data_IF_926558752912
#
_entry.id   IF_926558752912
#
_cell.length_a   1.000
_cell.length_b   1.000
_cell.length_c   1.000
_cell.angle_alpha   90.00
_cell.angle_beta   90.00
_cell.angle_gamma   90.00
#
_symmetry.space_group_name_H-M   'P 1'
#
loop_
_entity.id
_entity.type
_entity.pdbx_description
1 polymer ?
#
# COMPACT_ATOMS: atom_id res chain seq x y z
N UNK A 1 -60.58 50.79 26.68
CA UNK A 1 -61.22 49.70 26.53
C UNK A 1 -61.32 48.99 25.18
N UNK A 2 -60.63 48.24 24.51
CA UNK A 2 -60.19 47.15 24.45
C UNK A 2 -59.45 46.98 23.14
N UNK A 3 -57.81 47.18 23.28
CA UNK A 3 -56.96 46.41 21.99
C UNK A 3 -56.52 45.42 21.97
N UNK A 4 -57.97 44.54 20.91
CA UNK A 4 -57.24 43.08 20.40
C UNK A 4 -55.70 43.21 19.87
N UNK A 5 -54.74 42.64 20.55
CA UNK A 5 -53.74 41.28 20.20
C UNK A 5 -54.41 40.28 19.48
N UNK A 6 -53.89 40.23 18.52
CA UNK A 6 -54.47 38.61 18.45
C UNK A 6 -52.69 37.86 18.41
N UNK A 7 -52.45 36.74 19.46
CA UNK A 7 -51.49 36.00 19.66
C UNK A 7 -51.50 34.95 18.66
N UNK A 8 -50.92 35.15 17.83
CA UNK A 8 -50.49 33.45 16.95
C UNK A 8 -49.96 32.95 17.78
N UNK A 9 -50.13 31.80 18.37
CA UNK A 9 -48.82 31.12 18.88
C UNK A 9 -48.32 29.95 17.63
N UNK A 10 -47.05 30.22 17.30
CA UNK A 10 -46.40 29.55 16.52
C UNK A 10 -45.80 28.68 17.62
N UNK A 11 -46.32 27.13 17.43
CA UNK A 11 -45.49 26.18 17.53
C UNK A 11 -44.44 25.33 16.61
N UNK A 12 -43.53 25.48 17.37
CA UNK A 12 -42.54 24.72 15.95
C UNK A 12 -42.36 23.61 16.53
N UNK A 13 -42.32 22.86 15.12
CA UNK A 13 -42.30 21.61 14.83
C UNK A 13 -40.73 20.98 15.06
N UNK A 14 -40.53 20.38 15.95
CA UNK A 14 -38.99 20.21 16.35
C UNK A 14 -39.23 18.50 15.36
N UNK A 15 -39.03 18.68 14.35
CA UNK A 15 -38.43 17.38 13.58
C UNK A 15 -37.31 16.55 14.61
N UNK A 16 -37.01 15.63 15.26
CA UNK A 16 -36.08 14.93 15.78
C UNK A 16 -35.49 14.11 14.88
N UNK A 17 -35.02 14.39 13.95
CA UNK A 17 -34.17 13.75 13.20
C UNK A 17 -33.17 12.80 13.67
N UNK A 18 -33.31 11.43 14.01
CA UNK A 18 -33.10 10.64 14.59
C UNK A 18 -32.02 9.88 13.79
N UNK A 19 -31.06 10.74 13.70
CA UNK A 19 -29.91 10.11 12.50
C UNK A 19 -29.62 9.25 13.39
N UNK A 20 -30.39 7.76 13.16
CA UNK A 20 -29.83 6.54 13.11
C UNK A 20 -28.30 6.44 13.08
N UNK A 21 -27.05 6.24 13.87
CA UNK A 21 -26.00 5.59 14.01
C UNK A 21 -25.80 4.61 13.14
N UNK A 22 -25.86 4.63 11.81
CA UNK A 22 -25.84 3.19 11.30
C UNK A 22 -24.91 2.58 11.75
N UNK A 23 -24.89 0.88 12.60
CA UNK A 23 -23.52 0.25 13.24
C UNK A 23 -22.46 -0.01 12.87
N UNK A 24 -21.49 0.94 12.73
CA UNK A 24 -20.34 0.85 11.94
C UNK A 24 -19.92 -0.50 11.27
N UNK A 25 -20.30 -0.55 10.23
CA UNK A 25 -20.14 -2.51 9.71
C UNK A 25 -18.66 -2.78 9.73
N UNK A 26 -19.12 -4.05 10.08
CA UNK A 26 -17.98 -5.06 10.82
C UNK A 26 -16.94 -4.68 9.44
N UNK A 27 -15.50 -4.44 10.14
CA UNK A 27 -14.53 -4.39 8.97
C UNK A 27 -14.53 -5.53 8.45
N UNK A 28 -14.63 -5.47 6.87
CA UNK A 28 -14.51 -6.87 6.47
C UNK A 28 -13.08 -7.31 6.27
N UNK A 29 -12.04 -7.46 6.84
CA UNK A 29 -10.67 -8.61 7.01
C UNK A 29 -10.26 -9.14 5.90
N UNK A 30 -11.59 -10.20 5.89
CA UNK A 30 -11.72 -11.25 4.48
C UNK A 30 -11.18 -11.12 3.22
N UNK A 31 -11.74 -9.44 2.71
CA UNK A 31 -11.67 -9.10 1.68
C UNK A 31 -10.54 -8.21 1.10
N UNK A 32 -9.70 -8.09 2.09
CA UNK A 32 -8.22 -7.54 2.22
C UNK A 32 -7.02 -8.36 2.22
N UNK A 33 -7.18 -9.39 2.73
CA UNK A 33 -6.89 -10.96 3.23
C UNK A 33 -6.50 -11.46 1.61
N UNK A 34 -7.49 -11.23 1.03
CA UNK A 34 -7.81 -12.19 0.01
C UNK A 34 -7.00 -10.78 -1.43
N UNK A 35 -7.17 -9.87 -1.29
CA UNK A 35 -6.50 -8.54 -2.15
C UNK A 35 -5.45 -9.04 -1.89
N UNK A 36 -4.79 -9.12 -0.66
CA UNK A 36 -3.33 -9.13 -0.41
C UNK A 36 -2.76 -10.16 -0.86
N UNK A 37 -3.67 -11.04 -0.59
CA UNK A 37 -2.77 -12.82 -1.39
C UNK A 37 -2.22 -12.77 -2.98
N UNK A 38 -3.44 -11.95 -3.23
CA UNK A 38 -3.61 -12.00 -4.92
C UNK A 38 -2.61 -11.00 -5.70
N UNK A 39 -2.17 -9.92 -4.65
CA UNK A 39 -1.07 -8.82 -4.84
C UNK A 39 0.39 -9.70 -4.56
N UNK A 40 0.26 -10.41 -3.67
CA UNK A 40 1.38 -11.42 -3.28
C UNK A 40 2.25 -12.19 -4.58
N UNK A 41 1.00 -12.85 -5.02
CA UNK A 41 1.02 -13.82 -6.20
C UNK A 41 1.49 -12.78 -7.68
N UNK A 42 1.09 -11.73 -7.38
CA UNK A 42 1.46 -10.70 -8.87
C UNK A 42 2.72 -10.20 -8.88
N UNK A 43 2.97 -10.13 -7.53
CA UNK A 43 4.08 -9.56 -7.38
C UNK A 43 5.41 -10.38 -7.61
N UNK A 44 4.96 -12.25 -7.00
CA UNK A 44 6.09 -13.17 -7.63
C UNK A 44 6.16 -13.22 -9.15
N UNK A 45 5.00 -13.47 -9.53
CA UNK A 45 4.47 -13.72 -11.37
C UNK A 45 5.92 -12.48 -11.47
N UNK A 46 5.53 -11.24 -11.71
CA UNK A 46 6.19 -10.18 -12.20
C UNK A 46 7.48 -10.13 -11.56
N UNK A 47 7.99 -10.80 -10.26
CA UNK A 47 9.48 -10.82 -10.19
C UNK A 47 10.19 -12.14 -10.53
N UNK A 48 9.71 -13.09 -11.14
CA UNK A 48 10.13 -14.60 -12.21
C UNK A 48 10.22 -13.55 -13.60
N UNK A 49 9.08 -13.06 -13.56
CA UNK A 49 9.27 -12.49 -15.62
C UNK A 49 10.88 -10.95 -14.91
N UNK A 50 11.05 -10.48 -14.19
CA UNK A 50 11.98 -9.67 -14.04
C UNK A 50 13.38 -10.44 -13.93
N UNK A 51 13.55 -11.64 -13.48
CA UNK A 51 14.80 -12.27 -13.42
C UNK A 51 14.59 -12.89 -15.12
N UNK A 52 13.75 -13.20 -15.49
CA UNK A 52 14.16 -14.06 -17.07
C UNK A 52 14.56 -13.04 -17.65
N UNK A 53 13.82 -11.80 -18.29
CA UNK A 53 13.88 -10.74 -18.64
C UNK A 53 16.08 -10.01 -18.37
N UNK A 54 16.29 -10.07 -17.48
CA UNK A 54 17.71 -10.18 -16.99
C UNK A 54 18.20 -11.52 -17.60
N UNK A 55 18.16 -12.60 -17.71
CA UNK A 55 18.98 -13.83 -18.60
C UNK A 55 18.53 -13.95 -20.01
N UNK A 56 17.86 -13.34 -20.50
CA UNK A 56 17.64 -13.03 -21.80
C UNK A 56 17.93 -11.74 -22.24
N UNK A 57 18.38 -11.12 -21.74
CA UNK A 57 18.85 -9.92 -22.15
C UNK A 57 19.57 -9.66 -23.35
N UNK A 58 20.29 -9.40 -24.34
CA UNK A 58 21.25 -9.17 -25.30
C UNK A 58 21.62 -8.02 -25.46
N UNK A 59 21.23 -6.60 -24.37
CA UNK A 59 22.22 -5.56 -24.07
C UNK A 59 23.43 -5.70 -23.67
N UNK A 60 24.13 -6.71 -22.86
CA UNK A 60 25.11 -7.01 -22.55
C UNK A 60 26.29 -6.94 -23.55
N UNK A 61 25.44 -7.74 -24.66
CA UNK A 61 26.48 -8.07 -25.74
C UNK A 61 26.58 -6.98 -26.97
N UNK A 62 25.15 -6.51 -27.36
CA UNK A 62 24.95 -5.36 -28.05
C UNK A 62 25.16 -4.04 -27.92
N UNK A 63 25.33 -3.97 -26.18
CA UNK A 63 26.25 -2.28 -25.81
C UNK A 63 24.44 -1.35 -25.76
N UNK A 64 23.09 -1.89 -26.32
CA UNK A 64 21.93 -0.74 -25.96
C UNK A 64 20.87 -2.02 -26.10
N UNK A 65 19.91 -1.06 -25.54
CA UNK A 65 18.47 -1.75 -25.50
C UNK A 65 17.00 -1.48 -26.59
N UNK A 66 17.07 -3.09 -26.75
CA UNK A 66 16.37 -2.74 -27.72
C UNK A 66 15.04 -2.40 -27.79
N UNK A 67 14.13 -2.23 -29.29
CA UNK A 67 12.61 -1.51 -28.66
C UNK A 67 12.00 -2.59 -27.77
N UNK A 68 11.96 -4.00 -28.10
CA UNK A 68 11.55 -5.07 -28.19
C UNK A 68 11.84 -4.82 -26.29
N UNK A 69 13.24 -4.67 -25.83
CA UNK A 69 13.91 -4.97 -24.33
C UNK A 69 12.77 -3.44 -23.63
N UNK A 70 13.10 -2.23 -24.25
CA UNK A 70 12.63 -1.28 -23.74
C UNK A 70 10.96 -1.34 -23.26
N UNK A 71 9.68 -2.16 -24.58
CA UNK A 71 8.96 -2.56 -23.89
C UNK A 71 8.38 -3.26 -22.96
N UNK A 72 9.38 -4.85 -22.63
CA UNK A 72 9.29 -4.73 -21.42
C UNK A 72 9.58 -4.52 -19.85
N UNK A 73 10.90 -3.60 -20.07
CA UNK A 73 11.12 -2.76 -19.14
C UNK A 73 9.87 -1.53 -18.73
N UNK A 74 9.41 -1.21 -19.67
CA UNK A 74 8.04 -0.14 -19.30
C UNK A 74 6.84 -1.35 -18.68
N UNK A 75 6.77 -2.65 -19.51
CA UNK A 75 5.39 -3.27 -19.24
C UNK A 75 6.14 -3.30 -17.32
N UNK A 76 6.96 -3.96 -17.12
CA UNK A 76 7.49 -4.61 -16.00
C UNK A 76 7.72 -3.23 -15.15
N UNK A 77 8.27 -1.87 -14.89
CA UNK A 77 7.51 -1.00 -14.21
C UNK A 77 6.67 -0.74 -14.15
N UNK A 78 5.59 -0.55 -15.48
CA UNK A 78 4.28 -0.26 -14.97
C UNK A 78 3.38 -0.98 -14.13
N UNK A 79 4.07 -2.36 -13.97
CA UNK A 79 2.94 -3.51 -13.12
C UNK A 79 3.54 -3.52 -11.92
N UNK A 80 5.05 -3.29 -11.41
CA UNK A 80 5.21 -2.90 -9.85
C UNK A 80 4.30 -1.92 -9.57
N UNK A 81 4.31 -0.74 -10.72
CA UNK A 81 3.60 0.93 -9.52
C UNK A 81 2.47 0.63 -9.34
N UNK A 82 1.75 -0.32 -10.24
CA UNK A 82 0.06 -0.93 -10.38
C UNK A 82 0.20 -1.15 -8.69
N UNK A 83 1.07 -2.46 -8.63
CA UNK A 83 1.35 -3.25 -7.61
C UNK A 83 1.43 -2.91 -6.00
N UNK A 84 2.28 -1.82 -6.44
CA UNK A 84 3.17 -0.79 -5.08
C UNK A 84 2.02 0.00 -4.51
N UNK A 85 0.92 0.33 -5.72
CA UNK A 85 0.36 1.10 -5.28
C UNK A 85 -0.80 0.65 -4.34
N UNK A 86 -1.57 -0.51 -5.19
CA UNK A 86 -2.56 -1.03 -4.64
C UNK A 86 -2.41 -2.03 -3.34
N UNK A 87 -0.98 -1.74 -3.07
CA UNK A 87 -0.43 -2.71 -1.71
C UNK A 87 -0.57 -1.39 -0.56
N UNK A 88 0.09 -0.07 -0.98
CA UNK A 88 -0.11 0.97 -0.17
C UNK A 88 -1.36 1.22 0.43
N UNK A 89 -2.58 1.25 -0.54
CA UNK A 89 -3.66 1.35 -0.18
C UNK A 89 -4.12 0.32 0.93
N UNK A 90 -3.64 -0.68 0.99
CA UNK A 90 -4.02 -1.41 2.30
C UNK A 90 -2.96 -0.97 3.53
N UNK A 91 -1.92 -0.64 3.15
CA UNK A 91 -0.93 -0.61 4.30
C UNK A 91 -1.82 0.83 5.07
N UNK A 92 -1.78 2.33 3.85
CA UNK A 92 -2.91 3.55 4.65
C UNK A 92 -4.09 3.29 5.13
N UNK A 93 -4.66 2.08 4.82
CA UNK A 93 -6.19 1.71 5.51
C UNK A 93 -5.76 1.06 7.38
N UNK A 94 -4.50 0.51 7.51
CA UNK A 94 -4.56 0.05 8.67
C UNK A 94 -3.09 0.18 9.21
N UNK A 95 -2.49 1.49 8.92
CA UNK A 95 -1.38 2.33 9.62
C UNK A 95 -1.88 2.58 10.69
N UNK A 96 -2.90 3.08 11.35
CA UNK A 96 -3.64 3.69 12.08
C UNK A 96 -4.28 2.96 13.39
N UNK A 97 -3.60 0.99 13.10
CA UNK A 97 -4.23 0.17 13.80
C UNK A 97 -4.64 0.00 15.31
N UNK A 98 -4.33 0.75 16.13
CA UNK A 98 -4.16 1.50 17.40
C UNK A 98 -5.54 1.80 17.69
N UNK A 99 -6.27 2.58 16.94
CA UNK A 99 -7.40 3.35 16.75
C UNK A 99 -8.66 2.78 15.79
N UNK A 100 -8.14 1.63 15.12
CA UNK A 100 -9.57 0.93 14.10
C UNK A 100 -10.47 0.34 14.55
N UNK A 101 -10.73 -0.04 15.34
CA UNK A 101 -11.93 -0.34 16.44
C UNK A 101 -11.52 -0.51 17.70
N UNK A 102 -12.93 -0.20 18.51
CA UNK A 102 -12.60 -0.33 20.02
C UNK A 102 -12.61 -1.81 20.41
N UNK A 103 -12.64 -2.44 19.40
CA UNK A 103 -12.18 -3.93 19.95
C UNK A 103 -10.86 -4.03 19.59
N UNK A 104 -10.14 -4.63 20.73
CA UNK A 104 -8.50 -4.75 20.63
C UNK A 104 -8.13 -6.19 19.63
N UNK A 105 -8.87 -7.13 19.40
CA UNK A 105 -9.13 -8.07 18.45
C UNK A 105 -8.88 -7.61 16.73
N UNK A 106 -9.15 -6.50 16.30
CA UNK A 106 -9.75 -5.91 15.20
C UNK A 106 -8.69 -5.30 14.97
N UNK A 107 -8.12 -4.04 16.14
CA UNK A 107 -6.84 -3.73 15.92
C UNK A 107 -5.85 -4.68 15.70
N UNK A 108 -5.88 -5.68 16.30
CA UNK A 108 -4.40 -6.95 16.27
C UNK A 108 -4.65 -7.37 14.57
N UNK A 109 -5.96 -7.76 13.98
CA UNK A 109 -6.03 -8.21 12.92
C UNK A 109 -5.35 -6.98 11.69
N UNK A 110 -6.03 -5.18 12.11
CA UNK A 110 -5.67 -4.27 11.39
C UNK A 110 -4.01 -4.38 11.28
N UNK A 111 -3.34 -4.53 12.31
CA UNK A 111 -2.11 -4.43 12.36
C UNK A 111 -1.62 -5.51 11.75
N UNK A 112 -1.53 -7.08 12.24
CA UNK A 112 -1.23 -7.82 11.01
C UNK A 112 -1.65 -8.02 9.74
N UNK A 113 -2.05 -7.26 9.29
CA UNK A 113 -2.85 -7.21 7.58
C UNK A 113 -2.16 -5.75 7.07
N UNK A 114 -1.80 -4.77 7.59
CA UNK A 114 -0.95 -3.84 7.57
C UNK A 114 0.74 -4.01 7.27
N UNK A 115 1.00 -5.06 8.42
CA UNK A 115 2.26 -5.20 8.76
C UNK A 115 3.08 -6.00 7.39
N UNK A 116 1.73 -6.85 7.06
CA UNK A 116 1.87 -8.00 6.17
C UNK A 116 2.32 -7.49 5.02
N UNK A 117 1.04 -6.12 4.71
CA UNK A 117 1.34 -5.69 3.35
C UNK A 117 2.49 -4.96 3.23
N UNK A 118 3.35 -4.32 4.26
CA UNK A 118 5.00 -3.41 4.59
C UNK A 118 5.65 -4.29 3.96
N UNK A 119 5.17 -5.65 4.53
CA UNK A 119 6.72 -6.62 4.40
C UNK A 119 6.16 -7.05 2.84
N UNK A 120 5.45 -7.01 2.49
CA UNK A 120 5.30 -7.58 0.89
C UNK A 120 6.03 -6.66 -0.11
N UNK A 121 5.47 -5.37 0.64
CA UNK A 121 6.01 -4.07 -0.75
C UNK A 121 7.48 -4.04 -0.32
N UNK A 122 7.76 -4.06 0.60
CA UNK A 122 9.63 -4.32 1.30
C UNK A 122 10.29 -4.70 0.21
N UNK A 123 9.63 -6.53 0.50
CA UNK A 123 10.25 -7.49 -0.21
C UNK A 123 10.96 -7.67 -1.82
N UNK A 124 9.61 -6.73 -2.23
CA UNK A 124 9.35 -6.85 -3.95
C UNK A 124 9.80 -5.06 -4.35
N UNK A 125 10.29 -4.52 -3.29
CA UNK A 125 10.68 -3.42 -3.63
C UNK A 125 12.57 -3.83 -3.60
N UNK A 126 12.66 -4.17 -2.63
CA UNK A 126 13.98 -4.72 -2.47
C UNK A 126 14.63 -5.69 -3.70
N UNK A 127 13.86 -6.79 -4.14
CA UNK A 127 14.24 -7.41 -5.01
C UNK A 127 14.33 -6.34 -6.32
N UNK A 128 13.15 -5.38 -6.44
CA UNK A 128 13.59 -4.42 -8.04
C UNK A 128 14.41 -3.77 -8.08
N UNK A 129 15.01 -2.99 -7.12
CA UNK A 129 16.36 -2.06 -7.06
C UNK A 129 17.86 -2.97 -6.94
N UNK A 130 17.90 -4.54 -5.88
CA UNK A 130 18.94 -5.30 -6.30
C UNK A 130 18.97 -5.70 -7.23
N UNK A 131 18.06 -6.04 -8.20
CA UNK A 131 18.40 -6.30 -9.16
C UNK A 131 19.27 -6.04 -10.73
N UNK A 132 18.90 -4.48 -10.41
CA UNK A 132 19.29 -3.25 -11.18
C UNK A 132 20.29 -2.52 -10.48
N UNK A 133 20.11 -1.47 -9.32
CA UNK A 133 21.26 -1.11 -8.99
C UNK A 133 23.06 -1.16 -9.53
N UNK A 134 23.09 -2.28 -9.67
CA UNK A 134 24.82 -2.31 -10.51
C UNK A 134 25.00 -1.87 -11.99
N UNK A 135 23.82 -2.04 -12.14
CA UNK A 135 23.13 -1.47 -13.76
C UNK A 135 23.04 0.02 -14.33
N UNK A 136 23.91 0.67 -14.48
CA UNK A 136 23.89 2.15 -14.91
C UNK A 136 23.12 2.43 -16.32
N UNK A 137 22.44 1.49 -17.30
CA UNK A 137 21.93 1.43 -17.89
C UNK A 137 20.54 1.29 -18.07
N UNK A 138 20.78 0.34 -17.19
CA UNK A 138 18.83 -0.47 -16.49
C UNK A 138 18.46 1.08 -15.41
N UNK A 139 19.34 1.51 -14.89
CA UNK A 139 19.24 2.35 -13.85
C UNK A 139 18.72 3.76 -14.43
N UNK A 140 19.04 4.25 -15.32
CA UNK A 140 19.07 5.19 -16.32
C UNK A 140 17.74 4.92 -17.18
N UNK A 141 17.54 3.71 -17.63
CA UNK A 141 16.21 3.22 -18.25
C UNK A 141 15.20 3.40 -17.52
N UNK A 142 15.01 2.64 -16.31
CA UNK A 142 14.09 3.13 -15.35
C UNK A 142 13.68 4.17 -14.48
N UNK A 143 14.64 4.89 -14.93
CA UNK A 143 14.37 6.46 -14.64
C UNK A 143 13.64 7.32 -16.01
N UNK A 144 13.68 6.99 -16.60
CA UNK A 144 12.95 7.55 -17.70
C UNK A 144 11.61 7.73 -17.59
N UNK A 145 11.23 9.03 -18.29
CA UNK A 145 9.30 9.06 -18.36
C UNK A 145 8.91 8.58 -19.05
N UNK A 146 8.10 7.72 -18.78
CA UNK A 146 7.05 6.59 -19.97
C UNK A 146 5.63 7.25 -19.99
N UNK A 147 5.35 7.90 -20.71
CA UNK A 147 4.17 8.92 -21.02
C UNK A 147 3.02 8.06 -21.43
N UNK A 148 3.02 7.14 -22.13
CA UNK A 148 1.79 6.44 -22.32
C UNK A 148 1.11 5.65 -21.20
N UNK A 149 2.41 5.16 -20.21
CA UNK A 149 1.82 4.72 -19.37
C UNK A 149 2.04 5.66 -17.66
N UNK A 150 2.25 6.88 -18.12
CA UNK A 150 2.21 7.68 -17.13
C UNK A 150 3.28 7.44 -16.09
N UNK A 151 4.21 7.11 -16.18
CA UNK A 151 5.08 6.40 -15.18
C UNK A 151 6.14 8.07 -14.78
N UNK A 152 6.48 8.43 -13.95
CA UNK A 152 7.43 9.98 -13.89
C UNK A 152 9.12 9.27 -14.26
N UNK A 153 9.85 10.16 -14.65
CA UNK A 153 10.84 10.41 -14.46
C UNK A 153 11.67 10.18 -12.76
N UNK A 154 12.65 9.68 -12.64
CA UNK A 154 13.25 9.19 -11.35
C UNK A 154 12.23 8.07 -10.58
N UNK A 155 11.36 6.93 -11.22
CA UNK A 155 10.72 6.30 -10.87
C UNK A 155 11.68 5.64 -10.01
N UNK A 156 12.67 4.85 -10.35
CA UNK A 156 13.48 3.98 -9.45
C UNK A 156 14.25 4.34 -8.52
N UNK A 157 14.58 5.76 -8.82
CA UNK A 157 15.54 6.42 -7.57
C UNK A 157 14.46 6.87 -6.46
N UNK A 158 13.44 7.16 -6.75
CA UNK A 158 12.27 7.14 -5.64
C UNK A 158 11.73 6.16 -5.12
N UNK A 159 11.98 4.53 -5.39
CA UNK A 159 11.55 3.47 -5.34
C UNK A 159 12.62 3.36 -4.08
N UNK A 160 14.07 3.37 -4.47
CA UNK A 160 15.35 3.03 -3.86
C UNK A 160 15.53 4.18 -2.51
N UNK A 161 15.33 5.30 -2.69
CA UNK A 161 15.46 6.63 -2.01
C UNK A 161 14.28 6.16 -0.49
N UNK A 162 12.66 5.69 -0.90
CA UNK A 162 11.78 4.96 -0.04
C UNK A 162 12.10 3.87 0.61
N UNK A 163 12.82 2.41 -0.02
CA UNK A 163 13.14 1.87 0.58
C UNK A 163 14.58 1.84 1.69
N UNK A 164 15.50 2.64 1.27
CA UNK A 164 16.56 3.17 2.44
C UNK A 164 16.25 4.17 3.49
N UNK A 165 14.96 4.64 3.10
CA UNK A 165 14.71 5.65 4.46
C UNK A 165 14.94 5.42 5.54
N UNK A 166 15.73 5.69 6.54
CA UNK A 166 16.20 5.25 7.97
C UNK A 166 14.92 5.56 8.77
N UNK A 167 13.62 6.13 8.98
CA UNK A 167 12.52 5.78 9.06
C UNK A 167 11.72 4.97 8.79
N UNK A 168 11.68 4.63 8.01
CA UNK A 168 10.80 3.59 7.03
C UNK A 168 11.54 2.17 7.49
N UNK A 169 12.68 1.81 7.58
CA UNK A 169 13.29 0.94 8.19
C UNK A 169 13.10 0.72 9.78
N UNK A 170 13.21 2.07 10.50
CA UNK A 170 12.74 2.18 12.01
C UNK A 170 11.50 1.58 11.92
N UNK A 171 10.44 2.23 11.51
CA UNK A 171 9.22 1.51 11.88
C UNK A 171 8.51 0.20 11.16
N UNK A 172 9.33 0.04 10.34
CA UNK A 172 9.83 -1.39 9.80
C UNK A 172 10.15 -2.88 11.07
N UNK A 173 11.32 -1.88 11.93
CA UNK A 173 12.10 -2.84 13.06
C UNK A 173 11.17 -2.85 14.57
N UNK A 174 10.16 -1.81 14.36
CA UNK A 174 9.46 -1.82 15.45
C UNK A 174 8.21 -2.42 15.57
N UNK A 175 7.81 -2.37 14.24
CA UNK A 175 7.01 -3.24 14.07
C UNK A 175 6.99 -4.96 13.79
N UNK A 176 8.07 -5.09 13.54
CA UNK A 176 8.55 -6.67 13.30
C UNK A 176 8.79 -7.13 15.10
N UNK A 177 9.52 -6.03 15.88
CA UNK A 177 9.27 -6.08 17.56
C UNK A 177 8.49 -6.73 17.92
N UNK A 178 7.05 -6.02 17.91
CA UNK A 178 5.69 -5.57 17.98
C UNK A 178 5.28 -7.10 17.83
N UNK A 179 5.19 -7.33 16.96
CA UNK A 179 4.74 -8.77 15.89
C UNK A 179 5.19 -10.00 16.97
N UNK A 180 6.53 -9.74 17.11
CA UNK A 180 7.65 -11.00 17.48
C UNK A 180 6.92 -10.97 18.88
N UNK A 181 6.82 -10.09 19.84
CA UNK A 181 6.26 -9.82 21.42
C UNK A 181 5.27 -10.49 21.31
N UNK A 182 4.22 -10.12 20.91
CA UNK A 182 2.62 -10.55 20.82
C UNK A 182 2.46 -12.18 20.11
N UNK A 183 3.40 -12.36 19.77
CA UNK A 183 3.19 -14.03 19.09
C UNK A 183 3.66 -15.07 20.51
N UNK A 184 4.71 -14.16 21.44
CA UNK A 184 5.21 -15.32 22.75
C UNK A 184 4.52 -14.68 23.57
N UNK A 185 3.82 -13.56 24.13
CA UNK A 185 3.13 -13.26 25.27
C UNK A 185 1.94 -13.56 25.12
N UNK A 186 0.90 -14.58 26.10
CA UNK A 186 -0.09 -14.37 26.16
C UNK A 186 -0.54 -13.37 27.61
N UNK A 187 -2.01 -13.00 27.02
CA UNK A 187 -2.17 -11.80 27.72
C UNK A 187 -2.01 -10.28 27.66
N UNK A 188 -1.65 -9.88 26.50
CA UNK A 188 -1.14 -8.51 25.94
C UNK A 188 -2.05 -7.51 25.49
N UNK A 189 -2.38 -6.56 25.28
CA UNK A 189 -3.85 -5.83 24.62
C UNK A 189 -4.01 -6.58 22.65
N UNK A 190 -2.32 -7.55 22.69
CA UNK A 190 -3.18 -7.81 21.09
C UNK A 190 -2.85 -9.58 21.00
N UNK A 191 -2.76 -9.87 22.19
CA UNK A 191 -2.97 -11.83 22.54
C UNK A 191 -3.59 -11.99 24.03
#
# INVERSE_FOLDING_TARGET
MTRQTKFLIYIPIFILLSISLLPAQSPTFQKDIKQLSIFKTAFESMSADMMKQQEETTRHETGYITNTENDRIENLLFRYLILRNSTWEIINKYRGYQTFSENSQDNMKAFVIGYSASLILYKYSGLLITNYLNDDQMVDKLNEAYYRSKIPKETFNNVFSNLTNPQNLEDLDIARELYMRELHVIGTPLN
#
